data_IF_851575976673
#
_entry.id   IF_851575976673
#
_cell.length_a   1.000
_cell.length_b   1.000
_cell.length_c   1.000
_cell.angle_alpha   90.00
_cell.angle_beta   90.00
_cell.angle_gamma   90.00
#
_symmetry.space_group_name_H-M   'P 1'
#
loop_
_entity.id
_entity.type
_entity.pdbx_description
1 polymer ?
#
# COMPACT_ATOMS: atom_id res chain seq x y z
N UNK A 1 -30.35 -4.40 -17.22
CA UNK A 1 -28.88 -5.49 -17.33
C UNK A 1 -27.92 -4.55 -17.22
N UNK A 2 -26.81 -4.44 -16.11
CA UNK A 2 -25.62 -3.35 -16.66
C UNK A 2 -25.04 -4.17 -17.95
N UNK A 3 -24.89 -3.31 -18.98
CA UNK A 3 -24.01 -4.24 -20.29
C UNK A 3 -22.11 -4.60 -19.52
N UNK A 4 -22.38 -5.89 -20.14
CA UNK A 4 -21.17 -6.53 -20.05
C UNK A 4 -19.64 -5.81 -19.96
N UNK A 5 -19.96 -5.31 -21.12
CA UNK A 5 -18.97 -3.61 -21.39
C UNK A 5 -17.92 -3.17 -20.10
N UNK A 6 -19.31 -2.32 -19.88
CA UNK A 6 -19.40 -1.47 -18.48
C UNK A 6 -18.82 -2.76 -17.10
N UNK A 7 -18.65 -3.38 -16.93
CA UNK A 7 -18.32 -4.05 -15.59
C UNK A 7 -16.44 -4.51 -16.18
N UNK A 8 -16.65 -5.12 -17.71
CA UNK A 8 -15.17 -5.21 -18.06
C UNK A 8 -14.49 -3.80 -17.75
N UNK A 9 -14.91 -2.79 -17.77
CA UNK A 9 -14.03 -1.65 -17.65
C UNK A 9 -14.34 -1.15 -16.59
N UNK A 10 -15.29 -1.33 -15.63
CA UNK A 10 -14.94 -1.11 -14.21
C UNK A 10 -14.15 -1.96 -13.34
N UNK A 11 -13.84 -3.63 -14.11
CA UNK A 11 -12.61 -4.39 -13.37
C UNK A 11 -11.11 -3.76 -13.93
N UNK A 12 -11.12 -3.43 -15.50
CA UNK A 12 -9.74 -2.61 -15.64
C UNK A 12 -9.45 -1.66 -14.43
N UNK A 13 -10.60 -0.84 -14.52
CA UNK A 13 -9.84 0.39 -13.86
C UNK A 13 -9.34 -0.09 -12.41
N UNK A 14 -10.49 -0.85 -12.17
CA UNK A 14 -9.97 -1.63 -10.55
C UNK A 14 -8.70 -1.83 -10.74
N UNK A 15 -8.02 -2.46 -11.27
CA UNK A 15 -6.97 -2.99 -11.59
C UNK A 15 -5.71 -2.04 -11.74
N UNK A 16 -5.57 -0.98 -12.48
CA UNK A 16 -4.79 0.44 -12.63
C UNK A 16 -5.04 1.13 -10.94
N UNK A 17 -5.95 1.29 -10.81
CA UNK A 17 -5.70 1.58 -9.39
C UNK A 17 -5.02 1.01 -8.15
N UNK A 18 -5.08 -1.04 -8.61
CA UNK A 18 -4.38 -1.57 -6.98
C UNK A 18 -3.43 -1.31 -7.73
N UNK A 19 -2.78 -1.54 -9.12
CA UNK A 19 -0.94 -1.07 -9.28
C UNK A 19 -0.51 0.00 -8.99
N UNK A 20 -1.17 1.44 -9.02
CA UNK A 20 -1.38 2.55 -8.45
C UNK A 20 -0.78 2.64 -6.81
N UNK A 21 -1.83 1.66 -6.22
CA UNK A 21 -1.34 1.62 -4.64
C UNK A 21 -0.72 1.04 -4.52
N UNK A 22 -0.10 -0.25 -5.29
CA UNK A 22 0.78 -1.06 -4.81
C UNK A 22 2.10 -0.51 -4.43
N UNK A 23 2.21 0.59 -5.68
CA UNK A 23 3.49 1.21 -5.87
C UNK A 23 3.44 2.61 -4.78
N UNK A 24 2.34 3.06 -4.10
CA UNK A 24 2.63 3.81 -3.21
C UNK A 24 2.71 3.14 -1.83
N UNK A 25 2.40 1.94 -1.96
CA UNK A 25 2.54 1.41 -0.41
C UNK A 25 4.37 0.72 -0.44
N UNK A 26 4.55 0.40 -1.36
CA UNK A 26 5.93 0.26 -1.45
C UNK A 26 6.84 1.16 -1.10
N UNK A 27 6.80 2.85 -1.63
CA UNK A 27 7.06 3.58 -2.29
C UNK A 27 7.44 3.96 0.17
N UNK A 28 6.82 4.04 0.34
CA UNK A 28 6.03 4.45 2.12
C UNK A 28 7.03 2.94 2.73
N UNK A 29 7.26 1.56 2.89
CA UNK A 29 8.09 0.75 3.06
C UNK A 29 9.52 1.39 3.00
N UNK A 30 9.51 1.63 1.55
CA UNK A 30 11.21 2.22 1.67
C UNK A 30 11.51 3.19 1.99
N UNK A 31 10.63 4.25 2.50
CA UNK A 31 11.18 5.57 2.84
C UNK A 31 11.33 5.50 4.29
N UNK A 32 10.34 4.40 5.02
CA UNK A 32 10.18 4.17 6.53
C UNK A 32 11.55 3.08 6.94
N UNK A 33 12.32 2.77 5.85
CA UNK A 33 13.36 2.04 6.03
C UNK A 33 14.65 2.79 5.78
N UNK A 34 14.59 3.40 4.75
CA UNK A 34 15.46 4.60 5.02
C UNK A 34 15.92 5.06 5.93
N UNK A 35 14.72 6.33 6.74
CA UNK A 35 14.73 6.90 7.53
C UNK A 35 14.80 6.01 9.12
N UNK A 36 14.62 4.68 9.12
CA UNK A 36 15.27 3.85 10.18
C UNK A 36 16.23 3.83 10.10
N UNK A 37 17.28 3.16 9.34
CA UNK A 37 18.75 3.38 8.76
C UNK A 37 19.29 4.35 9.02
N UNK A 38 19.13 5.63 8.71
CA UNK A 38 19.21 6.90 8.95
C UNK A 38 19.39 7.02 10.73
N UNK A 39 18.54 6.57 11.58
CA UNK A 39 18.09 6.97 12.71
C UNK A 39 19.78 5.81 13.55
N UNK A 40 19.74 3.99 13.03
CA UNK A 40 20.33 3.54 13.12
C UNK A 40 21.57 4.16 13.35
N UNK A 41 22.19 4.76 12.20
CA UNK A 41 23.27 5.58 11.96
C UNK A 41 23.86 6.75 12.74
N UNK A 42 22.76 7.47 13.13
CA UNK A 42 23.20 8.54 14.12
C UNK A 42 23.13 8.15 15.27
N UNK A 43 22.70 6.84 16.12
CA UNK A 43 22.36 6.44 16.84
C UNK A 43 23.86 6.23 17.22
N UNK A 44 24.61 5.26 16.18
CA UNK A 44 25.93 5.04 16.27
C UNK A 44 26.90 6.18 16.58
N UNK A 45 26.51 6.97 15.74
CA UNK A 45 27.86 8.21 15.79
C UNK A 45 27.66 8.59 17.20
N UNK A 46 26.63 8.65 18.15
CA UNK A 46 26.19 9.48 19.12
C UNK A 46 26.71 8.65 19.87
N UNK A 47 27.03 7.13 20.08
CA UNK A 47 27.47 6.10 21.05
C UNK A 47 29.20 6.35 20.76
N UNK A 48 29.46 6.07 19.52
CA UNK A 48 30.89 6.37 19.21
C UNK A 48 31.71 7.80 19.45
N UNK A 49 31.03 8.85 19.77
CA UNK A 49 31.33 10.22 20.05
C UNK A 49 31.65 10.42 21.78
N UNK A 50 31.38 9.39 22.44
CA UNK A 50 32.21 9.34 23.90
C UNK A 50 33.56 9.21 23.84
N UNK A 51 34.26 10.23 23.95
CA UNK A 51 35.69 10.02 23.98
C UNK A 51 35.66 10.23 25.44
N UNK A 52 36.67 9.50 26.10
CA UNK A 52 36.83 9.31 27.64
C UNK A 52 37.91 10.11 27.77
N UNK A 53 38.32 11.36 27.26
CA UNK A 53 39.40 12.30 27.21
C UNK A 53 38.40 13.71 27.95
N UNK A 54 38.95 13.90 29.58
CA UNK A 54 38.56 14.89 30.42
C UNK A 54 38.89 16.23 28.99
N UNK A 55 37.51 16.80 29.17
CA UNK A 55 37.81 17.90 28.20
C UNK A 55 38.57 18.74 29.09
N UNK A 56 39.56 19.10 28.42
CA UNK A 56 40.65 20.12 29.43
C UNK A 56 39.89 21.46 29.24
N UNK A 57 39.25 22.36 28.57
CA UNK A 57 38.76 23.46 28.05
C UNK A 57 37.48 23.75 27.85
N UNK A 58 36.90 24.72 28.27
CA UNK A 58 35.12 24.73 28.32
C UNK A 58 34.91 24.64 26.55
N UNK A 59 35.71 25.09 25.51
CA UNK A 59 35.27 25.06 24.11
C UNK A 59 34.98 23.56 24.06
N UNK A 60 35.87 22.84 23.90
CA UNK A 60 35.87 21.42 23.76
C UNK A 60 34.17 20.72 24.31
N UNK A 61 33.90 21.39 25.75
CA UNK A 61 32.79 20.76 26.56
C UNK A 61 31.43 21.91 25.57
N UNK A 62 31.48 22.90 25.02
CA UNK A 62 30.38 23.28 24.34
C UNK A 62 30.57 22.85 22.99
N UNK A 63 31.58 22.42 22.47
CA UNK A 63 31.30 21.53 21.04
C UNK A 63 30.51 20.21 20.98
N UNK A 64 31.09 19.62 22.26
CA UNK A 64 30.54 18.47 22.35
C UNK A 64 29.01 18.20 22.19
N UNK A 65 28.62 19.40 23.75
CA UNK A 65 26.72 19.49 23.47
C UNK A 65 26.34 20.13 22.54
N UNK A 66 26.81 20.88 21.80
CA UNK A 66 26.41 21.08 20.50
C UNK A 66 26.01 20.11 19.79
N UNK A 67 27.21 19.69 19.50
CA UNK A 67 26.94 17.97 18.55
C UNK A 67 26.09 16.96 19.00
N UNK A 68 26.04 16.68 20.27
CA UNK A 68 24.90 15.89 21.07
C UNK A 68 23.32 16.30 21.12
N UNK A 69 23.48 17.47 20.94
CA UNK A 69 21.91 18.49 21.06
C UNK A 69 21.58 17.93 19.06
N UNK A 70 22.68 18.55 18.07
CA UNK A 70 21.78 18.27 16.86
C UNK A 70 21.90 16.75 16.08
N UNK A 71 22.59 15.86 16.64
CA UNK A 71 22.26 14.16 16.49
C UNK A 71 20.91 13.97 17.42
N UNK A 72 20.59 14.32 18.43
CA UNK A 72 19.39 14.05 19.15
C UNK A 72 18.40 14.50 18.26
N UNK A 73 18.70 16.04 18.21
CA UNK A 73 17.51 16.78 16.72
C UNK A 73 16.92 15.52 16.17
N UNK A 74 18.04 15.46 15.19
CA UNK A 74 18.13 14.78 13.78
C UNK A 74 17.27 13.46 14.20
N UNK A 75 17.98 12.74 15.21
CA UNK A 75 16.93 11.15 15.78
C UNK A 75 15.56 11.58 15.47
N UNK A 76 14.97 13.00 16.62
CA UNK A 76 13.85 13.09 16.62
C UNK A 76 12.95 13.04 15.28
N UNK A 77 13.63 14.15 15.02
CA UNK A 77 13.22 14.11 13.31
C UNK A 77 13.02 12.69 12.27
N UNK A 78 13.68 12.08 12.84
CA UNK A 78 13.93 10.61 12.00
C UNK A 78 12.63 9.63 12.28
N UNK A 79 12.54 10.07 14.09
CA UNK A 79 11.30 8.91 14.20
C UNK A 79 10.17 9.71 14.31
N UNK A 80 9.61 11.20 14.17
CA UNK A 80 9.00 11.62 14.00
C UNK A 80 8.10 11.25 12.36
N UNK A 81 9.05 11.36 11.51
CA UNK A 81 8.95 10.86 10.36
C UNK A 81 8.52 9.61 9.75
N UNK A 82 9.07 8.87 10.73
CA UNK A 82 8.62 7.09 10.95
C UNK A 82 7.42 6.78 11.20
N UNK A 83 6.81 7.91 12.36
CA UNK A 83 5.43 7.50 12.85
C UNK A 83 4.55 8.14 11.98
N UNK A 84 4.98 9.48 10.81
CA UNK A 84 4.25 9.84 10.11
C UNK A 84 3.72 8.61 8.57
N UNK A 85 5.10 8.25 8.12
CA UNK A 85 4.80 7.52 7.61
C UNK A 85 4.18 6.31 7.67
N UNK A 86 4.47 5.81 8.83
CA UNK A 86 3.14 4.24 9.39
C UNK A 86 1.80 4.82 9.16
N UNK A 87 1.47 5.95 9.65
CA UNK A 87 0.04 6.45 9.62
C UNK A 87 -0.27 6.33 8.22
N UNK A 88 0.61 6.90 7.45
CA UNK A 88 0.05 6.88 5.75
C UNK A 88 -0.26 5.49 5.08
N UNK A 89 1.14 4.55 5.63
CA UNK A 89 1.13 3.24 5.10
C UNK A 89 -0.23 2.81 5.79
N UNK A 90 -0.46 2.50 6.74
CA UNK A 90 -2.04 2.35 7.55
C UNK A 90 -3.27 2.44 6.27
N UNK A 91 -2.97 3.71 6.08
CA UNK A 91 -4.08 4.37 5.55
C UNK A 91 -3.96 4.01 3.78
N UNK A 92 -3.13 3.52 3.26
CA UNK A 92 -2.89 2.92 2.32
C UNK A 92 -3.15 1.46 2.04
N UNK A 93 -2.72 0.99 3.10
CA UNK A 93 -3.35 -0.68 3.23
C UNK A 93 -5.01 -0.89 3.76
N UNK A 94 -5.63 0.44 4.19
CA UNK A 94 -6.68 0.18 4.57
C UNK A 94 -7.61 0.32 3.06
N UNK A 95 -7.13 1.17 2.54
CA UNK A 95 -7.32 1.61 0.81
C UNK A 95 -7.54 0.43 -0.20
N UNK A 96 -6.22 -0.41 0.03
CA UNK A 96 -6.11 -1.72 -0.82
C UNK A 96 -6.98 -2.97 -0.34
N UNK A 97 -6.93 -3.14 1.24
CA UNK A 97 -8.45 -4.29 1.66
C UNK A 97 -9.53 -3.62 0.53
N UNK A 98 -10.32 -2.01 0.62
CA UNK A 98 -11.51 -1.70 0.45
C UNK A 98 -11.02 -2.01 -1.63
N UNK A 99 -10.15 -2.16 -2.42
CA UNK A 99 -10.15 -1.90 -3.53
C UNK A 99 -10.28 -3.52 -4.19
N UNK A 100 -9.42 -4.47 -3.16
CA UNK A 100 -9.57 -5.82 -3.18
C UNK A 100 -10.96 -6.65 -3.07
N UNK A 101 -11.55 -5.98 -1.60
CA UNK A 101 -13.02 -6.44 -1.61
C UNK A 101 -13.51 -6.02 -3.05
N UNK A 102 -14.18 -5.30 -3.55
CA UNK A 102 -14.58 -4.13 -4.59
C UNK A 102 -14.46 -4.90 -6.04
N UNK A 103 -13.11 -5.21 -6.05
CA UNK A 103 -12.72 -6.25 -7.45
C UNK A 103 -13.33 -7.46 -7.72
N UNK A 104 -12.70 -8.31 -6.49
CA UNK A 104 -13.86 -9.71 -6.41
C UNK A 104 -15.24 -9.02 -6.25
N UNK A 105 -16.19 -8.47 -6.03
CA UNK A 105 -17.65 -8.37 -6.37
C UNK A 105 -17.74 -8.01 -7.41
N UNK A 106 -16.99 -7.41 -8.51
CA UNK A 106 -17.32 -6.98 -9.79
C UNK A 106 -16.77 -8.62 -10.81
N UNK A 107 -15.85 -9.18 -10.17
CA UNK A 107 -14.96 -10.53 -10.47
C UNK A 107 -16.82 -11.54 -10.86
N UNK A 108 -17.19 -11.57 -9.31
CA UNK A 108 -18.61 -12.27 -9.01
C UNK A 108 -19.29 -11.92 -10.36
N UNK A 109 -19.78 -10.18 -10.30
CA UNK A 109 -21.25 -9.71 -10.89
C UNK A 109 -21.20 -10.55 -12.93
N UNK A 110 -19.45 -10.19 -12.64
CA UNK A 110 -19.22 -10.49 -14.42
C UNK A 110 -19.32 -12.27 -14.49
N UNK A 111 -18.97 -12.85 -13.48
CA UNK A 111 -19.42 -14.48 -13.83
C UNK A 111 -20.94 -14.78 -14.02
N UNK A 112 -21.55 -14.09 -12.87
CA UNK A 112 -22.91 -13.94 -12.87
C UNK A 112 -23.48 -13.61 -13.89
N UNK A 113 -23.64 -12.53 -14.69
CA UNK A 113 -23.82 -12.39 -15.98
C UNK A 113 -23.78 -12.62 -16.79
N UNK A 114 -22.41 -13.40 -17.34
CA UNK A 114 -22.16 -14.57 -18.11
C UNK A 114 -23.23 -15.62 -18.05
N UNK A 115 -23.09 -16.26 -17.22
CA UNK A 115 -24.10 -17.54 -16.53
C UNK A 115 -25.24 -17.16 -17.39
N UNK A 116 -26.35 -16.08 -16.48
CA UNK A 116 -27.39 -15.42 -16.98
C UNK A 116 -27.36 -15.45 -18.49
N UNK A 117 -26.59 -14.90 -19.26
CA UNK A 117 -26.67 -14.72 -20.80
C UNK A 117 -26.82 -16.22 -20.99
N UNK A 118 -26.17 -17.19 -20.60
CA UNK A 118 -25.92 -18.28 -21.40
C UNK A 118 -27.17 -19.21 -21.23
N UNK A 119 -28.01 -19.16 -20.08
CA UNK A 119 -29.19 -19.45 -19.55
C UNK A 119 -30.23 -19.46 -20.50
N UNK A 120 -30.42 -17.24 -20.90
CA UNK A 120 -31.63 -17.15 -21.74
C UNK A 120 -31.44 -17.68 -23.46
N UNK A 121 -29.77 -17.91 -23.39
CA UNK A 121 -29.78 -18.17 -24.94
C UNK A 121 -30.42 -19.64 -24.77
N UNK A 122 -29.92 -20.45 -24.33
CA UNK A 122 -30.11 -22.32 -24.02
C UNK A 122 -31.63 -22.45 -24.07
N UNK A 123 -32.66 -21.64 -22.91
CA UNK A 123 -34.49 -21.20 -22.82
C UNK A 123 -34.32 -20.81 -24.14
N UNK A 124 -34.17 -20.05 -24.96
CA UNK A 124 -34.05 -19.82 -26.42
C UNK A 124 -34.02 -20.56 -27.56
N UNK A 125 -33.38 -20.94 -27.66
CA UNK A 125 -33.11 -22.32 -28.06
C UNK A 125 -34.09 -23.43 -27.88
N UNK A 126 -34.32 -24.11 -26.84
CA UNK A 126 -35.13 -25.01 -26.02
C UNK A 126 -36.68 -24.54 -26.96
N UNK A 127 -37.19 -23.15 -26.72
CA UNK A 127 -38.34 -22.95 -27.18
C UNK A 127 -38.18 -23.15 -28.82
N UNK A 128 -37.47 -22.58 -29.33
CA UNK A 128 -36.91 -22.71 -30.59
C UNK A 128 -36.78 -24.35 -31.56
N UNK A 129 -36.14 -25.44 -30.53
CA UNK A 129 -36.16 -26.44 -31.32
C UNK A 129 -37.65 -27.31 -31.10
N UNK A 130 -37.89 -27.60 -32.56
CA UNK A 130 -39.75 -28.69 -32.52
C UNK A 130 -39.86 -29.72 -31.31
N UNK A 131 -40.83 -29.86 -31.06
CA UNK A 131 -40.88 -31.24 -30.58
C UNK A 131 -40.91 -32.64 -31.78
N UNK A 132 -39.80 -33.40 -30.88
CA UNK A 132 -39.61 -34.42 -31.85
C UNK A 132 -40.95 -35.44 -31.22
N UNK A 133 -42.09 -35.44 -32.39
CA UNK A 133 -43.19 -36.21 -32.16
C UNK A 133 -42.75 -37.85 -32.70
N UNK A 134 -43.03 -38.27 -31.73
CA UNK A 134 -42.49 -39.77 -31.72
C UNK A 134 -44.15 -40.02 -32.31
N UNK A 135 -43.45 -40.77 -33.53
CA UNK A 135 -44.94 -41.38 -33.99
C UNK A 135 -44.73 -43.34 -33.63
#
# INVERSE_FOLDING_TARGET
MIKSKRLKNLELLKKKKLNKLTIEINTLNNEIIKSNNLKNKLEKIKKNSFTEEKYNNSMNIMHKYEFDRKILEQIDICENRVLFLKKELLRSKNKLGKIISQKKLIEKKIKFSFLEELRVKEEKLLRATPAFRKS
#
